data_IF_621352707758
#
_entry.id   IF_621352707758
#
_cell.length_a   1.000
_cell.length_b   1.000
_cell.length_c   1.000
_cell.angle_alpha   90.00
_cell.angle_beta   90.00
_cell.angle_gamma   90.00
#
_symmetry.space_group_name_H-M   'P 1'
#
loop_
_entity.id
_entity.type
_entity.pdbx_description
1 polymer ?
#
# COMPACT_ATOMS: atom_id res chain seq x y z
N UNK A 1 -17.22 -1.67 0.14
CA UNK A 1 -16.08 -1.58 -0.89
C UNK A 1 -14.80 -2.51 0.17
N UNK A 2 -14.73 -1.74 1.75
CA UNK A 2 -13.56 -2.24 3.06
C UNK A 2 -13.68 -3.86 2.70
N UNK A 3 -15.42 -4.43 3.13
CA UNK A 3 -15.54 -5.89 3.22
C UNK A 3 -15.12 -6.56 2.09
N UNK A 4 -14.84 -6.04 0.95
CA UNK A 4 -14.27 -7.39 -0.22
C UNK A 4 -13.00 -7.23 -0.48
N UNK A 5 -12.32 -5.89 -0.23
CA UNK A 5 -10.68 -5.95 0.40
C UNK A 5 -10.15 -6.93 1.88
N UNK A 6 -11.27 -6.67 2.66
CA UNK A 6 -10.82 -7.37 3.75
C UNK A 6 -10.74 -8.73 3.56
N UNK A 7 -11.89 -9.68 2.20
CA UNK A 7 -11.76 -10.96 2.07
C UNK A 7 -11.06 -11.31 1.48
N UNK A 8 -10.61 -10.53 0.43
CA UNK A 8 -9.13 -10.33 -0.32
C UNK A 8 -8.18 -10.77 0.40
N UNK A 9 -8.03 -9.96 1.19
CA UNK A 9 -6.39 -10.11 2.36
C UNK A 9 -6.90 -10.99 2.90
N UNK A 10 -7.78 -11.96 3.54
CA UNK A 10 -7.83 -13.06 4.56
C UNK A 10 -7.79 -13.99 3.61
N UNK A 11 -8.20 -14.02 2.37
CA UNK A 11 -7.90 -15.76 0.90
C UNK A 11 -6.61 -15.23 0.78
N UNK A 12 -5.86 -14.38 0.75
CA UNK A 12 -4.67 -14.03 0.52
C UNK A 12 -3.49 -15.07 0.96
N UNK A 13 -3.97 -14.16 2.95
CA UNK A 13 -3.13 -15.11 4.09
C UNK A 13 -3.36 -16.27 4.21
N UNK A 14 -4.61 -16.88 3.94
CA UNK A 14 -4.93 -18.34 4.10
C UNK A 14 -3.84 -19.47 2.78
N UNK A 15 -3.50 -18.83 2.12
CA UNK A 15 -2.72 -18.95 0.76
C UNK A 15 -1.32 -19.19 1.03
N UNK A 16 -0.89 -17.89 1.83
CA UNK A 16 0.55 -17.28 1.98
C UNK A 16 0.40 -19.15 3.19
N UNK A 17 -0.15 -19.02 3.98
CA UNK A 17 0.11 -19.98 5.17
C UNK A 17 0.37 -21.37 5.09
N UNK A 18 -0.76 -21.48 3.91
CA UNK A 18 -0.61 -22.99 3.65
C UNK A 18 0.34 -23.37 2.87
N UNK A 19 1.15 -21.92 1.95
CA UNK A 19 1.88 -22.51 0.82
C UNK A 19 3.63 -22.35 1.26
N UNK A 20 3.43 -21.31 2.75
CA UNK A 20 5.01 -20.81 2.92
C UNK A 20 6.08 -22.17 3.36
N UNK A 21 5.59 -23.21 3.80
CA UNK A 21 6.64 -24.38 4.16
C UNK A 21 6.78 -25.37 3.43
N UNK A 22 6.34 -24.70 1.66
CA UNK A 22 6.47 -25.34 0.85
C UNK A 22 7.84 -24.37 -0.25
N UNK A 23 8.35 -23.40 0.51
CA UNK A 23 9.87 -22.65 0.33
C UNK A 23 10.84 -23.36 0.65
N UNK A 24 11.44 -23.38 -0.32
CA UNK A 24 12.60 -24.61 -0.27
C UNK A 24 13.95 -23.93 0.78
N UNK A 25 14.02 -22.76 0.75
CA UNK A 25 15.11 -22.29 1.61
C UNK A 25 14.32 -21.57 2.97
N UNK A 26 15.38 -22.37 4.34
CA UNK A 26 14.74 -21.81 5.47
C UNK A 26 14.67 -20.17 5.83
N UNK A 27 15.75 -19.90 5.02
CA UNK A 27 15.89 -17.85 5.21
C UNK A 27 14.59 -17.73 4.86
N UNK A 28 13.94 -18.31 3.55
CA UNK A 28 12.79 -17.50 2.76
C UNK A 28 11.54 -18.01 3.91
N UNK A 29 11.43 -19.06 4.48
CA UNK A 29 10.42 -19.42 5.33
C UNK A 29 10.14 -18.40 6.39
N UNK A 30 11.25 -18.07 7.05
CA UNK A 30 11.28 -16.90 7.87
C UNK A 30 10.98 -15.50 7.36
N UNK A 31 11.30 -15.30 6.82
CA UNK A 31 11.24 -13.84 6.11
C UNK A 31 9.79 -13.80 5.47
N UNK A 32 9.28 -14.93 5.11
CA UNK A 32 7.64 -15.08 4.50
C UNK A 32 6.80 -14.71 6.14
N UNK A 33 7.40 -15.35 7.31
CA UNK A 33 7.07 -15.34 8.19
C UNK A 33 6.60 -13.76 9.13
N UNK A 34 7.50 -13.49 8.78
CA UNK A 34 7.89 -12.36 9.47
C UNK A 34 6.63 -11.14 8.30
N UNK A 35 7.17 -11.43 7.38
CA UNK A 35 6.28 -10.27 6.72
C UNK A 35 4.80 -11.02 6.68
N UNK A 36 3.79 -11.84 6.53
CA UNK A 36 2.88 -12.25 6.95
C UNK A 36 2.40 -11.61 8.45
N UNK A 37 3.37 -11.46 9.40
CA UNK A 37 3.59 -11.14 11.05
C UNK A 37 2.90 -9.50 10.62
N UNK A 38 3.63 -9.18 9.87
CA UNK A 38 4.02 -7.77 9.79
C UNK A 38 2.66 -7.08 8.97
N UNK A 39 1.92 -8.01 7.90
CA UNK A 39 0.82 -7.51 7.30
C UNK A 39 -0.41 -7.65 8.21
N UNK A 40 -0.50 -8.74 8.95
CA UNK A 40 -1.77 -8.28 10.05
C UNK A 40 -1.61 -7.70 11.12
N UNK A 41 -0.19 -7.49 11.63
CA UNK A 41 -0.62 -6.59 12.40
C UNK A 41 0.03 -4.71 12.10
N UNK A 42 -1.01 -4.43 10.50
CA UNK A 42 -1.26 -3.32 10.33
C UNK A 42 -2.63 -2.63 10.27
N UNK A 43 -2.96 -1.97 10.74
CA UNK A 43 -4.47 -1.16 10.87
C UNK A 43 -5.83 -1.65 9.62
N UNK A 44 -6.75 -2.20 9.81
CA UNK A 44 -7.59 -1.65 9.02
C UNK A 44 -8.36 -0.66 9.26
N UNK A 45 -8.20 0.36 9.47
CA UNK A 45 -9.14 1.63 9.96
C UNK A 45 -9.54 2.43 8.91
N UNK A 46 -8.24 2.57 7.64
CA UNK A 46 -8.06 3.49 6.52
C UNK A 46 -7.74 2.52 5.19
N UNK A 47 -9.06 3.18 4.23
CA UNK A 47 -8.79 2.29 2.98
C UNK A 47 -7.36 2.21 2.43
N UNK A 48 -6.49 3.26 2.74
CA UNK A 48 -5.14 3.11 2.07
C UNK A 48 -4.51 1.91 3.24
N UNK A 49 -4.47 2.02 4.10
CA UNK A 49 -3.77 0.77 4.86
C UNK A 49 -4.37 -0.69 4.58
N UNK A 50 -5.83 -0.74 3.86
CA UNK A 50 -6.43 -1.71 3.34
C UNK A 50 -5.60 -2.55 2.43
N UNK A 51 -5.53 -1.49 1.50
CA UNK A 51 -4.58 -1.28 -0.20
C UNK A 51 -3.25 -1.66 0.08
N UNK A 52 -2.33 -1.17 0.73
CA UNK A 52 -1.25 -1.55 1.42
C UNK A 52 -1.19 -2.84 1.76
N UNK A 53 -1.70 -3.53 2.94
CA UNK A 53 -1.91 -4.85 3.06
C UNK A 53 -1.90 -5.81 1.81
N UNK A 54 -3.24 -5.26 1.11
CA UNK A 54 -3.59 -6.02 -0.50
C UNK A 54 -2.80 -6.31 -1.03
N UNK A 55 -1.90 -5.19 -1.53
CA UNK A 55 -0.31 -5.17 -2.53
C UNK A 55 0.27 -6.13 -1.80
N UNK A 56 0.88 -5.88 -1.13
CA UNK A 56 1.51 -6.84 -0.54
C UNK A 56 1.66 -8.28 -0.50
N UNK A 57 -0.09 -8.66 -0.04
CA UNK A 57 -0.10 -9.88 0.64
C UNK A 57 -0.12 -10.16 -0.87
N UNK A 58 -0.67 -9.97 -2.18
CA UNK A 58 -1.06 -10.58 -3.18
C UNK A 58 0.08 -11.00 -4.04
N UNK A 59 1.34 -9.99 -3.92
CA UNK A 59 2.36 -10.04 -4.59
C UNK A 59 3.44 -11.10 -3.75
N UNK A 60 3.16 -11.22 -1.88
CA UNK A 60 4.00 -12.28 -1.90
C UNK A 60 3.41 -13.76 -1.91
N UNK A 61 2.12 -13.84 -2.13
CA UNK A 61 1.44 -14.80 -2.34
C UNK A 61 2.08 -15.43 -3.75
N UNK A 62 2.15 -14.99 -4.69
CA UNK A 62 3.00 -14.98 -6.03
C UNK A 62 4.11 -15.46 -6.14
N UNK A 63 5.01 -14.68 -5.05
CA UNK A 63 5.80 -15.31 -4.71
C UNK A 63 6.18 -16.53 -4.03
N UNK A 64 5.15 -16.64 -3.67
CA UNK A 64 5.37 -18.71 -2.72
C UNK A 64 5.01 -19.25 -3.16
N UNK A 65 4.05 -18.86 -4.12
CA UNK A 65 3.43 -20.00 -4.95
C UNK A 65 4.84 -20.11 -5.82
N UNK A 66 5.24 -19.08 -6.79
CA UNK A 66 6.91 -19.51 -7.60
C UNK A 66 7.71 -20.22 -6.54
N UNK A 67 7.56 -20.68 -5.52
CA UNK A 67 8.99 -20.87 -4.56
C UNK A 67 10.03 -20.60 -3.80
N UNK A 68 10.17 -19.48 -4.12
CA UNK A 68 11.42 -18.28 -4.56
C UNK A 68 10.77 -16.85 -3.70
N UNK A 69 11.56 -16.33 -2.21
CA UNK A 69 11.29 -14.77 -2.25
C UNK A 69 12.59 -13.96 -2.78
N UNK A 70 12.13 -12.52 -3.25
CA UNK A 70 13.33 -12.13 -3.62
C UNK A 70 12.75 -10.33 -4.00
N UNK A 71 13.30 -9.36 -4.19
CA UNK A 71 13.13 -7.87 -3.64
C UNK A 71 13.07 -7.75 -2.46
N UNK A 72 12.00 -6.98 -2.68
CA UNK A 72 11.74 -6.34 -1.11
C UNK A 72 11.09 -7.74 -0.20
N UNK A 73 11.07 -8.84 -0.17
CA UNK A 73 10.57 -9.85 1.00
C UNK A 73 11.98 -10.51 0.82
N UNK A 74 13.10 -10.47 -0.12
CA UNK A 74 14.11 -11.04 0.55
C UNK A 74 15.11 -10.66 1.95
N UNK A 75 14.48 -9.29 2.24
CA UNK A 75 14.59 -8.76 3.78
C UNK A 75 14.07 -8.95 4.95
N UNK A 76 13.63 -8.56 5.57
CA UNK A 76 12.95 -8.01 7.04
C UNK A 76 12.13 -7.04 6.77
N UNK A 77 10.74 -6.96 7.17
CA UNK A 77 9.62 -5.70 7.07
C UNK A 77 10.29 -4.51 7.37
N UNK A 78 10.05 -3.44 6.83
CA UNK A 78 10.73 -2.27 7.54
C UNK A 78 9.87 -2.16 9.07
N UNK A 79 9.90 -1.08 9.52
CA UNK A 79 9.13 -0.64 10.45
C UNK A 79 8.11 -0.06 10.24
N UNK A 80 8.21 0.88 9.35
CA UNK A 80 6.62 1.85 8.74
C UNK A 80 6.90 1.51 6.90
N UNK A 81 5.60 0.69 6.60
CA UNK A 81 5.50 0.13 5.75
C UNK A 81 5.08 1.31 4.44
N UNK A 82 5.80 1.88 3.33
CA UNK A 82 5.31 2.72 2.47
C UNK A 82 4.26 1.25 1.31
N UNK A 83 3.22 2.83 0.27
CA UNK A 83 2.58 2.03 -0.61
C UNK A 83 3.66 0.69 -1.81
N UNK A 84 2.86 0.05 -1.94
CA UNK A 84 4.03 -1.01 -2.59
C UNK A 84 4.61 -0.34 -4.00
N UNK A 85 4.09 0.32 -4.87
CA UNK A 85 4.87 0.96 -5.92
C UNK A 85 5.73 1.59 -5.39
N UNK A 86 5.68 2.23 -4.44
CA UNK A 86 7.34 2.83 -4.02
C UNK A 86 8.22 1.97 -3.44
N UNK A 87 7.97 1.08 -2.66
CA UNK A 87 9.05 0.11 -2.55
C UNK A 87 9.49 -0.60 -3.55
N UNK A 88 8.86 -0.91 -4.34
CA UNK A 88 9.58 -1.53 -5.57
C UNK A 88 10.01 -0.34 -6.51
N UNK A 89 10.03 1.29 -6.40
CA UNK A 89 10.53 1.63 -7.01
C UNK A 89 11.72 2.47 -6.23
N UNK A 90 11.94 2.49 -5.19
CA UNK A 90 12.96 2.47 -4.65
C UNK A 90 13.83 1.88 -4.93
N UNK A 91 13.77 0.43 -4.43
CA UNK A 91 14.24 -1.13 -4.79
C UNK A 91 14.92 -1.25 -6.64
N UNK A 92 14.11 -0.45 -7.53
CA UNK A 92 14.41 -0.46 -8.94
C UNK A 92 15.41 0.93 -9.17
N UNK A 93 15.44 1.82 -8.69
CA UNK A 93 15.86 2.96 -8.55
C UNK A 93 17.51 3.10 -8.03
N UNK A 94 17.71 2.33 -6.57
CA UNK A 94 19.02 1.82 -5.58
C UNK A 94 19.99 0.73 -7.09
N UNK A 95 18.91 0.40 -7.91
CA UNK A 95 20.06 -0.70 -8.99
C UNK A 95 19.91 0.27 -10.29
N UNK A 96 19.28 1.34 -10.69
CA UNK A 96 19.46 1.81 -12.11
C UNK A 96 20.18 3.21 -10.94
N UNK A 97 20.88 3.81 -11.22
CA UNK A 97 21.48 5.33 -10.68
C UNK A 97 20.57 5.91 -11.46
N UNK A 98 20.91 6.28 -13.22
CA UNK A 98 20.02 7.21 -14.05
C UNK A 98 18.86 7.26 -13.20
N UNK A 99 17.59 6.58 -12.29
CA UNK A 99 16.50 6.59 -12.48
C UNK A 99 16.34 7.73 -11.30
N UNK A 100 15.34 9.17 -11.85
CA UNK A 100 14.69 9.35 -10.66
C UNK A 100 14.47 8.88 -9.21
N UNK A 101 15.04 9.32 -7.94
CA UNK A 101 14.47 8.97 -6.83
C UNK A 101 12.70 8.48 -6.33
N UNK A 102 12.71 7.22 -6.58
CA UNK A 102 10.99 7.45 -6.05
C UNK A 102 10.78 7.71 -4.95
N UNK A 103 10.75 9.38 -4.53
CA UNK A 103 9.71 9.82 -3.50
C UNK A 103 8.18 10.00 -3.52
N UNK A 104 7.67 10.17 -2.06
CA UNK A 104 6.58 9.28 -1.80
C UNK A 104 5.60 9.93 -3.04
N UNK A 105 4.48 8.31 -3.22
CA UNK A 105 3.60 8.41 -4.45
C UNK A 105 2.34 9.24 -3.77
N UNK A 106 2.84 9.81 -2.09
CA UNK A 106 1.45 10.04 -1.39
C UNK A 106 1.72 11.54 -0.83
N UNK A 107 1.49 12.69 -1.67
CA UNK A 107 1.02 13.79 -0.97
C UNK A 107 -0.34 14.42 -1.06
N UNK A 108 -1.62 12.58 -0.77
CA UNK A 108 -2.72 13.16 -1.43
C UNK A 108 -2.85 14.02 0.31
N UNK A 109 -2.92 15.73 0.02
CA UNK A 109 -3.53 16.30 1.17
C UNK A 109 -5.42 16.21 1.08
N UNK A 110 -5.86 15.40 1.90
CA UNK A 110 -7.03 15.96 1.94
C UNK A 110 -7.71 16.51 3.15
N UNK A 111 -8.47 17.31 2.85
CA UNK A 111 -9.24 18.13 3.86
C UNK A 111 -10.45 18.31 3.71
N UNK A 112 -11.20 18.23 4.89
CA UNK A 112 -12.90 18.39 5.01
C UNK A 112 -12.66 19.89 5.85
N UNK A 113 -13.35 20.58 5.18
CA UNK A 113 -14.02 22.16 6.08
C UNK A 113 -14.74 21.38 7.24
N UNK A 114 -14.40 22.33 8.87
CA UNK A 114 -15.42 22.09 9.57
C UNK A 114 -16.51 21.85 9.73
N UNK A 115 -17.31 22.30 8.78
CA UNK A 115 -18.57 22.37 8.70
C UNK A 115 -19.24 21.24 7.62
N UNK A 116 -18.25 20.23 6.67
CA UNK A 116 -18.29 19.18 5.98
C UNK A 116 -18.86 19.39 4.92
N UNK A 117 -18.92 20.86 4.03
CA UNK A 117 -19.22 21.27 2.85
C UNK A 117 -18.50 21.43 2.16
N UNK A 118 -16.92 21.72 2.05
CA UNK A 118 -16.25 21.83 1.06
C UNK A 118 -15.17 20.40 1.60
N UNK A 119 -14.64 19.67 0.52
CA UNK A 119 -13.67 18.83 0.24
C UNK A 119 -12.73 18.87 -0.77
N UNK A 120 -11.22 19.19 -0.16
CA UNK A 120 -10.08 19.57 -0.92
C UNK A 120 -9.18 17.82 -1.01
N UNK A 121 -8.90 17.61 -2.34
CA UNK A 121 -7.87 16.90 -2.00
C UNK A 121 -6.41 17.33 -3.27
N UNK A 122 -5.46 17.14 -2.86
CA UNK A 122 -4.08 17.60 -3.67
C UNK A 122 -3.17 16.52 -3.83
N UNK A 123 -3.28 16.38 -4.81
CA UNK A 123 -1.51 15.60 -5.25
C UNK A 123 -0.68 16.04 -6.09
N UNK A 124 0.50 16.26 -5.86
CA UNK A 124 1.95 16.41 -6.71
C UNK A 124 1.92 16.18 -8.14
N UNK A 125 1.67 16.33 -8.62
CA UNK A 125 2.67 15.83 -10.52
C UNK A 125 3.62 16.26 -10.34
N UNK A 126 5.00 15.25 -10.29
CA UNK A 126 6.33 15.50 -10.36
C UNK A 126 6.79 16.36 -11.64
N UNK A 127 7.33 17.01 -11.38
CA UNK A 127 7.89 18.49 -12.71
C UNK A 127 6.75 19.39 -13.76
N UNK A 128 5.24 18.98 -12.68
CA UNK A 128 4.51 19.46 -13.49
C UNK A 128 3.65 20.34 -12.84
N UNK A 129 3.44 20.28 -11.43
CA UNK A 129 2.50 21.40 -10.35
C UNK A 129 1.79 19.97 -9.40
N UNK A 130 0.88 20.31 -9.70
CA UNK A 130 -0.09 20.08 -8.26
C UNK A 130 -1.32 19.25 -9.12
N UNK A 131 -2.20 18.38 -9.23
CA UNK A 131 -3.80 17.79 -9.29
C UNK A 131 -4.76 18.05 -8.01
N UNK A 132 -5.53 19.35 -7.80
CA UNK A 132 -6.01 19.76 -6.72
C UNK A 132 -7.86 19.25 -7.56
N UNK A 133 -8.51 18.32 -6.47
CA UNK A 133 -9.42 18.20 -6.61
C UNK A 133 -10.13 19.33 -5.25
N UNK A 134 -11.55 19.81 -5.59
CA UNK A 134 -12.70 20.95 -4.87
C UNK A 134 -13.94 20.51 -5.42
N UNK A 135 -14.41 20.57 -4.07
CA UNK A 135 -16.07 20.22 -4.15
C UNK A 135 -16.40 21.30 -3.08
N UNK A 136 -17.72 21.39 -3.51
CA UNK A 136 -18.13 22.61 -2.37
C UNK A 136 -19.72 22.43 -2.50
N UNK A 137 -20.48 22.15 -1.25
CA UNK A 137 -22.07 22.31 -1.24
C UNK A 137 -22.24 23.75 -1.40
N UNK A 138 -22.59 24.48 -2.25
CA UNK A 138 -23.68 25.36 -1.99
C UNK A 138 -24.52 25.49 -0.92
N UNK A 139 -25.17 26.57 -0.02
CA UNK A 139 -25.81 27.21 0.31
C UNK A 139 -27.33 26.98 -0.11
N UNK A 140 -28.62 26.43 0.25
CA UNK A 140 -29.54 26.56 -0.31
C UNK A 140 -29.62 27.96 0.04
N UNK A 141 -29.98 29.24 -0.65
CA UNK A 141 -30.29 30.56 -0.16
C UNK A 141 -31.41 30.53 0.53
N UNK A 142 -31.11 31.15 1.92
CA UNK A 142 -32.65 30.95 2.63
C UNK A 142 -33.98 31.88 1.88
N UNK A 143 -34.97 31.81 1.98
CA UNK A 143 -36.12 31.92 0.45
C UNK A 143 -36.48 33.34 1.94
N UNK A 144 -36.24 34.32 1.67
CA UNK A 144 -36.42 35.71 2.14
C UNK A 144 -38.14 35.80 1.98
#
# INVERSE_FOLDING_TARGET
>A
MSLKYNEEFKTALRDLVNNSSKLMDQFDRVRCTEWIHKLIMLPDDSLENIKIRNDYAQYLRIMVRAGCLHGIFSESPPKTIMPFPEAMGKLIAAKIPTLPPMGPINVYMKHWSPDGRAYVAIKPIPGKGVLTYLSVTPQPECPH
#
